data_IF_046336347395
#
_entry.id   IF_046336347395
#
_cell.length_a   1.000
_cell.length_b   1.000
_cell.length_c   1.000
_cell.angle_alpha   90.00
_cell.angle_beta   90.00
_cell.angle_gamma   90.00
#
_symmetry.space_group_name_H-M   'P 1'
#
loop_
_entity.id
_entity.type
_entity.pdbx_description
1 polymer ?
#
# COMPACT_ATOMS: atom_id res chain seq x y z
N UNK A 1 28.88 20.06 6.90
CA UNK A 1 28.14 20.96 6.12
C UNK A 1 26.58 20.59 6.39
N UNK A 2 25.47 21.50 6.17
CA UNK A 2 24.22 21.66 6.98
C UNK A 2 23.52 21.00 6.11
N UNK A 3 22.62 19.81 6.63
CA UNK A 3 21.67 19.00 5.60
C UNK A 3 21.42 19.74 4.91
N UNK A 4 21.03 19.82 3.51
CA UNK A 4 19.93 20.51 2.85
C UNK A 4 18.51 20.15 3.59
N UNK A 5 17.65 20.38 4.08
CA UNK A 5 16.64 20.64 3.91
C UNK A 5 15.79 19.81 2.92
N UNK A 6 16.04 18.39 2.75
CA UNK A 6 14.79 17.35 2.03
C UNK A 6 14.01 17.22 2.67
N UNK A 7 12.96 17.60 1.51
CA UNK A 7 11.14 17.43 2.19
C UNK A 7 11.22 15.80 2.00
N UNK A 8 10.41 15.50 3.37
CA UNK A 8 10.60 14.17 3.46
C UNK A 8 9.40 13.54 2.74
N UNK A 9 8.24 13.96 1.95
CA UNK A 9 7.33 13.92 1.61
C UNK A 9 7.71 13.39 -0.15
N UNK A 10 8.50 14.91 -0.53
CA UNK A 10 9.22 14.29 -1.75
C UNK A 10 10.06 13.38 -2.30
N UNK A 11 10.65 13.14 -0.52
CA UNK A 11 12.06 11.81 -1.02
C UNK A 11 11.24 11.21 -1.20
N UNK A 12 10.50 10.41 -0.10
CA UNK A 12 9.32 9.44 -0.33
C UNK A 12 9.07 9.03 -1.04
N UNK A 13 8.26 10.11 -1.96
CA UNK A 13 7.29 9.81 -3.34
C UNK A 13 8.28 9.63 -4.56
N UNK A 14 9.59 9.87 -4.05
CA UNK A 14 10.86 9.56 -5.36
C UNK A 14 11.40 7.91 -4.85
N UNK A 15 11.26 7.54 -3.82
CA UNK A 15 11.59 6.09 -3.85
C UNK A 15 10.42 5.31 -4.18
N UNK A 16 9.03 5.72 -3.78
CA UNK A 16 8.24 5.25 -4.31
C UNK A 16 8.05 5.15 -6.04
N UNK A 17 8.78 5.58 -6.65
CA UNK A 17 9.13 5.24 -7.95
C UNK A 17 9.34 4.20 -8.46
N UNK A 18 10.61 3.19 -7.70
CA UNK A 18 10.93 1.81 -7.90
C UNK A 18 9.81 0.88 -7.21
N UNK A 19 8.80 0.26 -8.27
CA UNK A 19 7.96 -0.71 -8.22
C UNK A 19 8.68 -1.90 -7.46
N UNK A 20 7.80 -2.69 -6.29
CA UNK A 20 8.53 -3.41 -5.62
C UNK A 20 7.27 -4.45 -5.65
N UNK A 21 7.71 -6.28 -5.11
CA UNK A 21 6.83 -7.13 -4.39
C UNK A 21 6.35 -6.87 -2.90
N UNK A 22 5.51 -6.97 -2.49
CA UNK A 22 4.89 -6.85 -1.08
C UNK A 22 5.02 -8.34 -0.58
N UNK A 23 5.92 -7.85 0.81
CA UNK A 23 6.00 -8.98 1.65
C UNK A 23 5.99 -8.85 3.63
N UNK A 24 5.43 -9.77 4.14
CA UNK A 24 5.15 -9.52 5.53
C UNK A 24 6.70 -10.87 5.98
N UNK A 25 7.26 -9.66 6.91
CA UNK A 25 8.69 -10.34 7.68
C UNK A 25 7.63 -10.80 8.97
N UNK A 26 7.93 -12.12 9.26
CA UNK A 26 6.95 -12.50 10.91
C UNK A 26 8.62 -13.48 11.16
N UNK A 27 8.41 -14.07 12.65
CA UNK A 27 8.48 -14.20 13.36
C UNK A 27 8.46 -14.77 14.77
N UNK A 28 9.09 -15.16 15.80
CA UNK A 28 8.55 -15.58 17.06
C UNK A 28 8.75 -14.49 18.46
N UNK A 29 8.32 -14.20 18.96
CA UNK A 29 8.92 -13.52 20.47
C UNK A 29 9.32 -15.03 21.10
N UNK A 30 9.88 -14.16 22.59
CA UNK A 30 10.35 -15.03 23.24
C UNK A 30 9.49 -16.25 24.19
N UNK A 31 8.34 -15.89 23.51
CA UNK A 31 7.43 -16.99 24.45
C UNK A 31 6.57 -17.74 23.31
N UNK A 32 7.08 -17.38 22.21
CA UNK A 32 6.59 -18.06 21.06
C UNK A 32 5.27 -17.75 20.61
N UNK A 33 4.99 -16.23 20.88
CA UNK A 33 4.08 -15.70 19.83
C UNK A 33 4.06 -15.31 18.33
N UNK A 34 3.93 -15.50 17.92
CA UNK A 34 3.71 -15.04 16.62
C UNK A 34 3.47 -13.33 16.08
N UNK A 35 4.87 -12.78 15.66
CA UNK A 35 4.90 -11.38 15.46
C UNK A 35 5.33 -11.13 13.73
N UNK A 36 4.59 -10.22 13.22
CA UNK A 36 5.27 -9.75 11.75
C UNK A 36 4.59 -8.75 11.53
N UNK A 37 5.15 -8.08 10.34
CA UNK A 37 5.39 -6.63 9.84
C UNK A 37 5.48 -6.69 8.40
N UNK A 38 4.60 -6.12 7.92
CA UNK A 38 4.49 -5.84 6.06
C UNK A 38 5.94 -4.90 5.66
N UNK A 39 6.76 -5.34 4.90
CA UNK A 39 7.53 -4.56 4.14
C UNK A 39 7.56 -4.35 2.79
N UNK A 40 8.32 -3.80 2.55
CA UNK A 40 8.23 -3.33 0.78
C UNK A 40 9.90 -3.29 0.41
N UNK A 41 10.92 -2.84 1.46
CA UNK A 41 12.31 -2.52 1.39
C UNK A 41 13.18 -4.09 1.10
N UNK A 42 12.66 -5.03 0.70
CA UNK A 42 13.24 -6.65 0.74
C UNK A 42 14.35 -6.74 -0.53
N UNK A 43 14.80 -6.87 -0.33
CA UNK A 43 16.20 -7.35 -1.82
C UNK A 43 16.92 -8.74 -1.60
N UNK A 44 17.24 -9.03 -2.56
CA UNK A 44 17.95 -10.71 -2.55
C UNK A 44 19.52 -10.40 -2.95
N UNK A 45 20.26 -10.60 -2.10
CA UNK A 45 21.60 -10.23 -1.75
C UNK A 45 22.52 -10.91 -2.27
N UNK A 46 22.32 -12.10 -2.35
CA UNK A 46 23.90 -12.88 -2.62
C UNK A 46 23.18 -14.72 -2.57
N UNK A 47 23.37 -15.29 -3.58
CA UNK A 47 23.41 -16.58 -3.99
C UNK A 47 24.05 -17.89 -3.63
N UNK A 48 25.38 -17.70 -3.13
CA UNK A 48 26.32 -18.27 -2.38
C UNK A 48 27.40 -17.62 -1.52
N UNK A 49 26.95 -16.80 0.02
CA UNK A 49 25.65 -18.00 0.32
C UNK A 49 24.52 -16.91 0.31
N UNK A 50 23.70 -18.14 0.50
CA UNK A 50 22.46 -17.28 -0.07
C UNK A 50 21.76 -16.76 0.73
N UNK A 51 21.64 -15.04 0.59
CA UNK A 51 21.29 -13.52 1.44
C UNK A 51 20.50 -13.18 0.82
N UNK A 52 19.55 -12.69 1.98
CA UNK A 52 18.34 -12.02 1.65
C UNK A 52 18.64 -10.53 2.81
N UNK A 53 18.36 -9.22 2.54
CA UNK A 53 17.99 -8.11 3.28
C UNK A 53 16.44 -7.82 3.11
N UNK A 54 16.24 -6.93 4.18
CA UNK A 54 14.97 -6.59 4.22
C UNK A 54 15.35 -5.06 5.77
N UNK A 55 14.42 -4.02 5.58
CA UNK A 55 14.76 -3.00 6.30
C UNK A 55 13.61 -2.73 7.60
N UNK A 56 14.02 -2.67 9.05
CA UNK A 56 13.25 -2.23 9.85
C UNK A 56 13.54 -1.57 10.59
N UNK A 57 12.56 -0.62 10.84
CA UNK A 57 12.16 0.99 11.63
C UNK A 57 12.37 0.99 12.56
N UNK A 58 13.30 1.67 13.11
CA UNK A 58 13.50 2.14 14.66
C UNK A 58 12.66 2.28 15.68
N UNK A 59 11.63 3.09 15.11
CA UNK A 59 10.16 3.10 15.70
C UNK A 59 9.05 1.63 15.75
N UNK A 60 9.39 0.77 15.14
CA UNK A 60 8.66 -0.01 15.34
C UNK A 60 8.29 -0.76 16.55
N UNK A 61 6.88 -1.17 16.92
CA UNK A 61 6.91 -2.18 17.91
C UNK A 61 7.30 -3.10 18.27
N UNK A 62 7.77 -3.71 17.35
CA UNK A 62 8.33 -5.06 17.04
C UNK A 62 10.08 -4.88 17.32
N UNK A 63 10.49 -3.64 17.08
CA UNK A 63 11.69 -3.49 16.98
C UNK A 63 12.59 -4.27 17.89
N UNK A 64 12.93 -4.61 19.35
CA UNK A 64 13.75 -5.38 19.69
C UNK A 64 13.20 -7.00 20.13
N UNK A 65 11.96 -7.19 20.03
CA UNK A 65 12.03 -8.64 19.27
C UNK A 65 12.94 -9.12 18.12
N UNK A 66 12.17 -8.27 17.24
CA UNK A 66 12.98 -8.73 16.03
C UNK A 66 14.53 -8.55 15.24
N UNK A 67 15.14 -7.54 15.96
CA UNK A 67 16.42 -7.43 16.38
C UNK A 67 17.26 -8.64 17.42
N UNK A 68 16.55 -9.14 18.26
CA UNK A 68 16.91 -10.18 19.17
C UNK A 68 16.47 -11.64 18.45
N UNK A 69 15.69 -11.60 17.58
CA UNK A 69 15.02 -13.13 17.06
C UNK A 69 16.61 -13.94 16.43
N UNK A 70 16.58 -14.93 16.67
CA UNK A 70 17.47 -16.00 15.87
C UNK A 70 17.45 -16.20 14.71
N UNK A 71 15.65 -16.16 14.22
CA UNK A 71 15.29 -17.18 12.80
C UNK A 71 14.32 -15.65 12.72
N UNK A 72 13.53 -15.68 11.13
CA UNK A 72 12.96 -14.93 10.79
C UNK A 72 12.77 -15.34 9.38
N UNK A 73 11.64 -15.08 8.82
CA UNK A 73 10.76 -15.53 7.79
C UNK A 73 10.67 -14.30 7.07
N UNK A 74 10.32 -14.60 5.57
CA UNK A 74 9.81 -13.14 4.18
C UNK A 74 9.02 -14.15 3.71
N UNK A 75 7.68 -13.43 3.65
CA UNK A 75 6.63 -14.06 3.18
C UNK A 75 6.07 -13.01 1.96
N UNK A 76 6.09 -13.60 0.55
CA UNK A 76 5.89 -12.57 -0.52
C UNK A 76 4.75 -13.00 -0.77
N UNK A 77 3.73 -11.82 -0.60
CA UNK A 77 2.42 -11.98 -0.90
C UNK A 77 2.25 -12.36 -2.16
N UNK A 78 1.08 -12.40 -2.40
CA UNK A 78 0.43 -13.01 -3.93
C UNK A 78 -0.19 -12.17 -3.75
N UNK A 79 -0.88 -11.80 -4.81
CA UNK A 79 -2.07 -10.47 -5.92
C UNK A 79 -3.48 -10.78 -5.40
N UNK A 80 -3.60 -11.88 -4.87
CA UNK A 80 -5.11 -12.16 -3.48
C UNK A 80 -4.93 -11.81 -2.31
N UNK A 81 -3.59 -11.36 -1.93
CA UNK A 81 -3.37 -11.24 -0.83
C UNK A 81 -3.10 -9.46 0.34
N UNK A 82 -3.93 -8.82 -0.79
CA UNK A 82 -3.46 -7.35 -0.81
C UNK A 82 -4.21 -7.11 0.93
N UNK A 83 -5.49 -7.40 1.24
CA UNK A 83 -5.86 -7.25 3.04
C UNK A 83 -5.12 -8.12 3.71
N UNK A 84 -3.79 -9.06 3.21
CA UNK A 84 -3.16 -9.25 4.52
C UNK A 84 -1.78 -7.97 4.96
N UNK A 85 -1.28 -7.59 3.45
CA UNK A 85 -0.56 -6.75 3.33
C UNK A 85 -1.19 -5.45 4.22
N UNK A 86 -2.41 -5.03 4.41
CA UNK A 86 -3.04 -3.78 5.05
C UNK A 86 -3.21 -4.35 6.38
N UNK A 87 -3.49 -6.07 6.90
CA UNK A 87 -3.22 -6.07 8.22
C UNK A 87 -2.00 -5.99 9.06
N UNK A 88 -1.21 -6.26 8.25
CA UNK A 88 0.11 -6.48 8.41
C UNK A 88 0.87 -5.07 8.97
N UNK A 89 0.48 -4.15 8.33
CA UNK A 89 0.98 -2.91 8.29
C UNK A 89 0.69 -2.17 9.55
N UNK A 90 -0.83 -2.41 9.89
CA UNK A 90 -1.47 -1.51 10.57
C UNK A 90 -1.37 -2.09 12.21
N UNK A 91 -1.88 -1.11 13.57
CA UNK A 91 -1.97 -1.41 14.57
C UNK A 91 -2.87 -2.50 15.23
N UNK A 92 -3.46 -3.45 14.41
CA UNK A 92 -3.96 -4.50 14.67
C UNK A 92 -3.70 -5.17 16.14
N UNK A 93 -4.68 -5.81 17.16
CA UNK A 93 -4.65 -6.10 18.33
C UNK A 93 -3.79 -7.81 18.09
N UNK A 94 -4.51 -8.20 17.23
CA UNK A 94 -3.52 -9.82 16.52
C UNK A 94 -3.85 -9.82 15.12
N UNK A 95 -2.76 -9.50 14.48
CA UNK A 95 -2.36 -9.43 13.21
C UNK A 95 -2.22 -10.79 12.57
N UNK A 96 -2.78 -12.08 13.44
CA UNK A 96 -2.21 -13.20 12.43
C UNK A 96 -4.03 -14.08 12.59
N UNK A 97 -4.79 -14.02 13.97
CA UNK A 97 -6.07 -14.04 13.73
C UNK A 97 -6.88 -14.35 12.84
N UNK A 98 -6.75 -13.93 11.62
CA UNK A 98 -7.57 -13.63 10.13
C UNK A 98 -6.58 -13.96 9.19
N UNK A 99 -5.33 -14.84 9.25
CA UNK A 99 -4.05 -15.60 7.93
C UNK A 99 -3.94 -16.69 8.47
N UNK A 100 -4.28 -17.68 7.47
CA UNK A 100 -3.79 -19.04 7.75
C UNK A 100 -2.08 -19.11 7.69
N UNK A 101 -1.86 -19.87 8.44
CA UNK A 101 -0.21 -19.86 8.74
C UNK A 101 0.10 -21.21 9.49
N UNK A 102 1.45 -21.67 8.95
CA UNK A 102 2.04 -22.78 9.86
C UNK A 102 3.51 -22.29 10.31
N UNK A 103 4.06 -23.26 11.53
CA UNK A 103 4.98 -22.90 11.51
C UNK A 103 5.98 -23.51 10.46
N UNK A 104 7.04 -22.99 10.17
CA UNK A 104 8.35 -23.32 9.16
C UNK A 104 9.09 -24.44 10.12
N UNK A 105 9.97 -24.86 9.75
CA UNK A 105 11.15 -26.19 10.11
C UNK A 105 11.81 -25.03 11.30
N UNK A 106 11.75 -23.84 11.15
CA UNK A 106 12.96 -23.29 12.51
C UNK A 106 11.72 -22.45 13.21
N UNK A 107 10.60 -22.66 13.12
CA UNK A 107 9.29 -21.73 13.74
C UNK A 107 8.89 -20.66 13.71
N UNK A 108 9.36 -20.41 12.53
CA UNK A 108 9.25 -19.16 12.17
C UNK A 108 7.51 -18.97 11.36
N UNK A 109 6.70 -17.84 11.20
CA UNK A 109 5.91 -17.94 10.96
C UNK A 109 4.88 -18.11 8.89
N UNK A 110 5.02 -19.42 8.32
CA UNK A 110 4.84 -18.86 7.37
C UNK A 110 3.26 -19.23 6.75
N UNK A 111 3.19 -18.04 6.04
CA UNK A 111 1.61 -17.47 5.33
C UNK A 111 1.50 -18.69 4.75
N UNK A 112 0.09 -18.67 4.49
CA UNK A 112 -0.89 -19.49 3.28
C UNK A 112 -0.88 -19.15 2.07
N UNK A 113 -0.77 -19.67 1.10
CA UNK A 113 -0.99 -19.04 -0.67
C UNK A 113 -0.39 -17.85 -0.89
N UNK A 114 0.74 -17.57 -0.14
CA UNK A 114 2.06 -16.86 -0.85
C UNK A 114 2.88 -17.51 -2.00
N UNK A 115 3.20 -15.71 -3.09
CA UNK A 115 3.71 -16.31 -4.42
C UNK A 115 5.28 -17.11 -3.75
N UNK A 116 6.06 -16.50 -2.71
CA UNK A 116 7.14 -17.13 -1.93
C UNK A 116 7.51 -17.17 -0.38
N UNK A 117 7.94 -18.12 -0.38
CA UNK A 117 8.42 -17.91 1.39
C UNK A 117 10.02 -17.93 1.60
N UNK A 118 10.53 -17.96 2.09
CA UNK A 118 11.99 -17.29 3.14
C UNK A 118 12.11 -17.51 4.12
N UNK A 119 12.94 -19.08 5.04
CA UNK A 119 12.70 -19.28 6.19
C UNK A 119 14.33 -18.68 6.29
N UNK A 120 14.74 -17.89 7.44
CA UNK A 120 16.17 -17.21 7.56
C UNK A 120 16.82 -17.87 9.37
N UNK A 121 18.09 -17.78 9.40
CA UNK A 121 18.66 -17.20 10.36
C UNK A 121 19.33 -15.83 10.25
N UNK A 122 19.40 -14.98 11.34
CA UNK A 122 19.62 -13.55 11.46
C UNK A 122 21.00 -13.82 11.29
N UNK A 123 21.54 -13.15 10.11
CA UNK A 123 23.10 -13.15 10.17
C UNK A 123 23.57 -11.45 10.53
N UNK A 124 23.14 -10.74 10.07
CA UNK A 124 23.50 -9.48 10.69
C UNK A 124 22.32 -8.40 11.31
N UNK A 125 22.56 -7.55 11.72
CA UNK A 125 21.50 -6.56 11.82
C UNK A 125 22.67 -5.33 11.64
N UNK A 126 22.34 -4.21 10.70
CA UNK A 126 23.00 -3.39 10.75
C UNK A 126 22.73 -2.07 10.42
N UNK A 127 23.26 -1.22 11.27
CA UNK A 127 22.29 0.09 11.30
C UNK A 127 22.63 1.16 10.79
N UNK A 128 21.30 1.63 10.02
CA UNK A 128 21.21 2.56 8.72
C UNK A 128 20.27 3.80 9.17
N UNK A 129 20.63 4.95 9.99
CA UNK A 129 20.08 6.08 9.60
C UNK A 129 18.52 5.42 10.76
N UNK A 130 17.23 6.09 10.50
CA UNK A 130 15.92 5.70 11.17
C UNK A 130 15.99 4.31 11.20
N UNK A 131 16.29 3.41 10.08
CA UNK A 131 16.20 1.77 10.24
C UNK A 131 17.19 1.08 10.83
N UNK A 132 17.43 -0.26 10.31
CA UNK A 132 17.99 -1.49 10.65
C UNK A 132 18.02 -1.65 9.24
N UNK A 133 18.84 -2.57 9.29
CA UNK A 133 18.77 -3.88 8.24
C UNK A 133 19.27 -4.80 9.12
N UNK A 134 17.72 -5.67 8.02
CA UNK A 134 17.97 -7.16 8.76
C UNK A 134 18.64 -8.30 7.62
N UNK A 135 19.70 -8.84 7.89
CA UNK A 135 20.25 -9.41 6.91
C UNK A 135 20.18 -11.08 7.06
N UNK A 136 19.32 -11.57 6.27
CA UNK A 136 19.32 -12.87 6.87
C UNK A 136 20.08 -14.32 5.47
N UNK A 137 20.14 -15.39 6.64
CA UNK A 137 20.78 -16.32 5.45
C UNK A 137 19.84 -17.53 5.64
N UNK A 138 19.30 -17.57 4.37
CA UNK A 138 18.06 -18.42 3.77
C UNK A 138 18.50 -19.77 3.87
N UNK A 139 17.52 -20.72 4.92
CA UNK A 139 17.85 -21.93 5.40
C UNK A 139 16.88 -22.76 4.52
N UNK A 140 16.30 -22.32 4.38
CA UNK A 140 15.22 -22.99 3.55
C UNK A 140 13.95 -21.81 2.62
N UNK A 141 13.41 -22.31 1.55
CA UNK A 141 12.11 -21.64 0.35
C UNK A 141 11.21 -22.18 -0.28
N UNK A 142 10.54 -21.50 -0.12
CA UNK A 142 9.74 -22.10 -1.77
C UNK A 142 9.43 -21.29 -2.40
N UNK A 143 8.81 -21.69 -3.81
CA UNK A 143 8.41 -20.69 -4.70
C UNK A 143 7.00 -21.60 -5.20
N UNK A 144 5.70 -20.67 -4.90
CA UNK A 144 4.36 -21.58 -6.03
C UNK A 144 3.84 -21.25 -7.22
N UNK A 145 4.61 -20.55 -7.90
CA UNK A 145 4.41 -20.25 -9.19
C UNK A 145 3.20 -18.88 -9.20
N UNK A 146 2.53 -18.95 -8.15
CA UNK A 146 1.90 -17.28 -8.45
C UNK A 146 2.02 -16.21 -7.97
N UNK A 147 1.40 -15.19 -8.89
CA UNK A 147 1.80 -14.28 -9.26
C UNK A 147 2.09 -13.17 -7.76
N UNK A 148 2.93 -12.50 -7.48
CA UNK A 148 3.02 -11.62 -6.62
C UNK A 148 2.38 -10.17 -6.48
N UNK A 149 1.31 -9.93 -5.46
CA UNK A 149 1.28 -8.27 -5.06
C UNK A 149 2.53 -7.71 -5.71
N UNK A 150 1.93 -6.63 -6.04
CA UNK A 150 2.77 -5.30 -6.36
C UNK A 150 2.25 -4.45 -5.74
N UNK A 151 3.49 -3.57 -5.24
CA UNK A 151 3.43 -1.69 -4.98
C UNK A 151 4.08 -1.16 -5.73
N UNK A 152 3.68 0.18 -5.74
CA UNK A 152 4.44 1.41 -6.57
C UNK A 152 3.79 2.36 -6.42
N UNK A 153 4.37 3.82 -5.69
CA UNK A 153 4.63 5.21 -5.84
C UNK A 153 3.17 5.21 -4.61
N UNK A 154 2.84 4.19 -3.92
CA UNK A 154 1.95 4.21 -2.75
C UNK A 154 0.72 3.64 -3.06
N UNK A 155 0.48 2.84 -4.11
CA UNK A 155 -0.16 1.73 -4.13
C UNK A 155 -0.43 0.62 -4.79
N UNK A 156 -1.17 -0.24 -4.88
CA UNK A 156 -1.06 -1.51 -5.02
C UNK A 156 -1.56 -1.85 -6.89
N UNK A 157 -0.65 -2.46 -7.29
CA UNK A 157 -1.06 -3.41 -8.49
C UNK A 157 -0.59 -4.75 -8.82
N UNK A 158 -1.23 -5.27 -9.46
CA UNK A 158 -1.81 -6.79 -10.15
C UNK A 158 -1.64 -6.98 -11.86
N UNK A 159 -0.95 -8.42 -12.09
CA UNK A 159 -1.05 -8.61 -13.24
C UNK A 159 -2.87 -8.79 -13.43
N UNK A 160 -3.47 -9.60 -13.15
CA UNK A 160 -4.61 -9.88 -13.67
C UNK A 160 -5.79 -9.17 -13.76
N UNK A 161 -5.54 -7.41 -13.16
CA UNK A 161 -6.13 -6.38 -13.18
C UNK A 161 -5.96 -5.84 -14.99
N UNK A 162 -4.29 -6.26 -15.36
CA UNK A 162 -4.14 -5.65 -16.88
C UNK A 162 -4.96 -6.76 -17.39
N UNK A 163 -5.04 -8.07 -17.80
CA UNK A 163 -5.87 -8.85 -18.29
C UNK A 163 -7.35 -8.33 -17.84
N UNK A 164 -8.01 -8.06 -17.27
CA UNK A 164 -9.09 -7.96 -17.02
C UNK A 164 -9.64 -6.21 -17.98
N UNK A 165 -8.78 -5.26 -17.58
CA UNK A 165 -8.18 -4.28 -18.90
C UNK A 165 -8.61 -5.10 -19.87
N UNK A 166 -7.64 -6.01 -20.36
CA UNK A 166 -7.86 -6.23 -21.85
C UNK A 166 -9.24 -6.64 -22.32
N UNK A 167 -9.83 -7.14 -21.37
CA UNK A 167 -10.73 -8.05 -21.81
C UNK A 167 -11.87 -6.92 -21.35
N UNK A 168 -11.79 -6.27 -20.76
CA UNK A 168 -13.33 -5.39 -20.58
C UNK A 168 -13.10 -4.19 -22.00
N UNK A 169 -11.76 -4.30 -22.62
CA UNK A 169 -11.26 -3.26 -23.54
C UNK A 169 -11.89 -3.83 -25.16
N UNK A 170 -12.31 -5.22 -24.82
CA UNK A 170 -12.79 -5.86 -26.44
C UNK A 170 -14.00 -5.94 -26.12
N UNK A 171 -14.96 -5.84 -25.12
CA UNK A 171 -16.21 -5.79 -24.80
C UNK A 171 -17.22 -4.96 -25.54
N UNK A 172 -16.04 -3.93 -25.46
CA UNK A 172 -16.85 -2.25 -25.67
C UNK A 172 -17.71 -2.05 -24.40
N UNK A 173 -17.99 -0.12 -24.92
CA UNK A 173 -18.60 0.53 -23.48
C UNK A 173 -18.10 0.52 -22.18
N UNK A 174 -16.79 1.06 -22.31
CA UNK A 174 -15.92 1.30 -21.23
C UNK A 174 -15.74 3.02 -20.96
N UNK A 175 -16.01 3.27 -19.44
CA UNK A 175 -15.54 4.20 -19.12
C UNK A 175 -14.24 4.01 -17.84
N UNK A 176 -13.69 4.95 -18.41
CA UNK A 176 -12.15 5.44 -18.18
C UNK A 176 -12.04 6.33 -17.27
N UNK A 177 -11.55 6.46 -15.86
CA UNK A 177 -11.76 6.59 -14.11
C UNK A 177 -10.47 7.08 -13.98
N UNK A 178 -9.81 7.97 -12.77
CA UNK A 178 -8.43 7.98 -12.67
C UNK A 178 -8.98 8.54 -11.18
N UNK A 179 -8.25 7.99 -10.16
CA UNK A 179 -7.56 8.11 -8.75
C UNK A 179 -6.59 8.93 -9.16
N UNK A 180 -6.72 11.07 -9.35
CA UNK A 180 -5.58 11.89 -9.87
C UNK A 180 -5.17 12.16 -8.58
N UNK A 181 -3.86 11.71 -7.96
CA UNK A 181 -3.51 12.53 -6.93
C UNK A 181 -2.53 13.47 -7.27
N UNK A 182 -2.06 14.12 -6.13
CA UNK A 182 -1.75 15.83 -6.24
C UNK A 182 -1.03 15.87 -4.29
N UNK A 183 0.22 15.71 -3.91
CA UNK A 183 0.48 15.50 -2.51
C UNK A 183 -0.25 14.66 -1.41
N UNK A 184 -0.52 13.60 -1.96
CA UNK A 184 -1.66 12.87 -1.56
C UNK A 184 -2.72 13.30 -0.64
N UNK A 185 -3.52 14.65 -1.85
CA UNK A 185 -4.70 14.93 -1.92
C UNK A 185 -5.21 14.42 -3.47
N UNK A 186 -6.76 13.44 -3.70
CA UNK A 186 -7.14 13.16 -4.49
C UNK A 186 -7.99 13.81 -5.17
N UNK A 187 -8.24 14.23 -6.63
CA UNK A 187 -9.34 15.46 -7.41
C UNK A 187 -10.65 14.84 -6.91
N UNK A 188 -11.62 15.27 -6.96
CA UNK A 188 -13.60 14.76 -7.16
C UNK A 188 -13.78 15.82 -7.86
N UNK A 189 -14.76 15.66 -8.53
CA UNK A 189 -16.00 16.06 -9.28
C UNK A 189 -16.84 16.78 -8.33
N UNK A 190 -17.40 17.60 -8.75
CA UNK A 190 -18.85 17.79 -8.25
C UNK A 190 -18.19 18.79 -6.51
N UNK A 191 -19.93 19.50 -6.04
CA UNK A 191 -20.07 20.53 -4.74
C UNK A 191 -20.46 19.56 -3.75
N UNK A 192 -21.36 18.94 -4.09
CA UNK A 192 -22.51 17.73 -3.30
C UNK A 192 -22.43 16.12 -3.15
N UNK A 193 -22.29 16.33 -4.15
CA UNK A 193 -22.30 14.58 -4.74
C UNK A 193 -21.09 14.19 -5.67
N UNK A 194 -19.84 13.52 -5.16
CA UNK A 194 -18.69 13.63 -5.86
C UNK A 194 -18.40 12.72 -6.69
N UNK A 195 -17.38 12.31 -7.86
CA UNK A 195 -17.10 11.64 -8.38
C UNK A 195 -15.77 11.34 -8.81
N UNK A 196 -15.42 10.59 -9.37
CA UNK A 196 -13.93 10.64 -9.51
C UNK A 196 -14.00 10.94 -10.92
N UNK A 197 -12.78 11.98 -11.84
CA UNK A 197 -12.94 11.92 -13.14
C UNK A 197 -13.15 10.99 -14.02
N UNK A 198 -13.69 10.92 -14.94
CA UNK A 198 -14.18 9.77 -16.11
C UNK A 198 -14.69 10.36 -17.19
N UNK A 199 -13.98 9.70 -18.20
CA UNK A 199 -14.21 10.03 -19.75
C UNK A 199 -14.51 8.55 -20.30
N UNK A 200 -15.61 8.54 -21.71
CA UNK A 200 -16.14 7.57 -22.56
C UNK A 200 -14.82 6.91 -23.05
N UNK A 201 -14.15 5.70 -22.97
CA UNK A 201 -13.53 4.76 -23.61
C UNK A 201 -13.78 4.53 -25.07
N UNK A 202 -12.41 5.09 -25.99
CA UNK A 202 -12.85 5.07 -26.90
C UNK A 202 -11.56 4.09 -27.92
N UNK A 203 -11.62 3.47 -28.98
CA UNK A 203 -10.37 3.08 -30.18
C UNK A 203 -9.63 4.07 -29.82
N UNK A 204 -8.49 3.32 -29.25
CA UNK A 204 -6.59 3.96 -28.40
C UNK A 204 -6.24 3.61 -27.67
N UNK A 205 -5.14 3.62 -26.84
CA UNK A 205 -4.60 3.57 -25.87
C UNK A 205 -5.51 4.31 -24.63
N UNK A 206 -5.86 3.35 -24.11
CA UNK A 206 -7.34 4.24 -22.67
C UNK A 206 -6.12 5.07 -21.86
N UNK A 207 -4.99 4.90 -21.80
CA UNK A 207 -3.91 5.57 -20.96
C UNK A 207 -3.61 7.10 -21.72
N UNK A 208 -3.55 7.18 -23.05
CA UNK A 208 -3.53 8.34 -23.82
C UNK A 208 -4.56 9.07 -23.40
N UNK A 209 -5.76 8.45 -24.00
CA UNK A 209 -7.69 9.13 -24.00
C UNK A 209 -7.24 9.69 -22.62
N UNK A 210 -7.20 8.69 -21.53
CA UNK A 210 -7.05 9.52 -20.09
C UNK A 210 -6.33 10.44 -19.96
N UNK A 211 -5.14 10.80 -20.18
CA UNK A 211 -4.35 11.49 -19.76
C UNK A 211 -4.69 12.65 -20.37
N UNK A 212 -5.51 12.56 -21.96
CA UNK A 212 -5.67 14.00 -22.69
C UNK A 212 -6.71 14.90 -21.93
N UNK A 213 -7.88 13.64 -21.76
CA UNK A 213 -8.96 14.50 -20.81
C UNK A 213 -8.60 14.92 -19.41
N UNK A 214 -7.73 14.36 -18.70
CA UNK A 214 -7.32 14.81 -17.32
C UNK A 214 -6.46 16.14 -17.19
N UNK A 215 -5.80 16.36 -17.99
CA UNK A 215 -5.36 17.68 -18.74
C UNK A 215 -6.26 18.81 -19.12
N UNK A 216 -7.17 18.59 -20.07
CA UNK A 216 -7.89 19.44 -20.73
C UNK A 216 -8.97 19.93 -19.52
N UNK A 217 -8.93 19.01 -18.81
CA UNK A 217 -10.18 19.04 -17.64
C UNK A 217 -9.46 19.73 -16.34
N UNK A 218 -8.20 19.69 -16.12
CA UNK A 218 -7.93 20.58 -15.24
C UNK A 218 -7.02 21.48 -15.94
N UNK A 219 -6.06 21.40 -16.81
CA UNK A 219 -5.41 22.37 -17.04
C UNK A 219 -4.20 21.96 -16.52
N UNK A 220 -3.85 21.03 -16.06
CA UNK A 220 -2.43 20.96 -15.17
C UNK A 220 -1.65 19.29 -16.19
N UNK A 221 -0.39 19.07 -15.85
CA UNK A 221 0.57 18.37 -16.48
C UNK A 221 0.07 17.15 -15.88
N UNK A 222 -0.36 15.83 -16.37
CA UNK A 222 -0.95 14.48 -16.01
C UNK A 222 0.15 13.27 -16.46
N UNK A 223 0.32 12.48 -15.24
CA UNK A 223 0.89 11.22 -15.51
C UNK A 223 -0.29 9.79 -15.27
N UNK A 224 -0.69 9.20 -16.02
CA UNK A 224 -0.86 8.09 -15.74
C UNK A 224 -0.25 6.92 -15.37
N UNK A 225 -0.30 6.13 -14.51
CA UNK A 225 0.26 5.21 -13.77
C UNK A 225 -0.35 3.67 -13.87
N UNK A 226 -0.70 2.90 -12.30
CA UNK A 226 -0.88 1.18 -13.08
C UNK A 226 -2.25 1.83 -12.77
N UNK A 227 -2.91 0.44 -13.38
CA UNK A 227 -4.38 -0.34 -13.01
C UNK A 227 -4.93 -0.24 -11.81
N UNK A 228 -6.19 0.30 -10.95
CA UNK A 228 -6.32 0.34 -10.11
C UNK A 228 -7.56 -0.28 -9.73
N UNK A 229 -8.57 -0.15 -10.30
CA UNK A 229 -9.41 -0.99 -10.70
C UNK A 229 -10.13 -1.03 -11.78
N UNK A 230 -10.57 -2.76 -11.99
CA UNK A 230 -12.00 -2.75 -13.33
C UNK A 230 -12.58 -3.55 -12.43
N UNK A 231 -13.56 -3.01 -12.97
CA UNK A 231 -15.69 -3.85 -12.77
C UNK A 231 -16.28 -3.74 -13.55
N UNK A 232 -17.53 -3.76 -13.36
CA UNK A 232 -18.93 -3.95 -13.93
C UNK A 232 -20.00 -3.26 -13.33
N UNK A 233 -19.96 -1.87 -13.86
CA UNK A 233 -20.92 -1.22 -13.26
C UNK A 233 -22.55 -1.22 -13.85
N UNK A 234 -23.56 -2.53 -12.42
CA UNK A 234 -24.20 -2.82 -12.27
C UNK A 234 -25.24 -1.70 -12.69
N UNK A 235 -25.57 -0.84 -12.39
CA UNK A 235 -26.12 0.60 -12.59
C UNK A 235 -26.21 1.38 -14.30
N UNK A 236 -25.27 1.06 -15.05
CA UNK A 236 -24.83 1.78 -16.26
C UNK A 236 -24.61 0.83 -17.13
N UNK A 237 -24.35 -0.61 -16.81
CA UNK A 237 -23.92 -1.69 -17.60
C UNK A 237 -22.41 -1.14 -18.56
N UNK A 238 -21.46 -0.29 -18.48
CA UNK A 238 -20.40 -0.25 -18.66
C UNK A 238 -18.97 -1.12 -18.28
N UNK A 239 -18.23 -1.18 -18.12
CA UNK A 239 -16.64 -1.44 -17.91
C UNK A 239 -16.28 -0.46 -17.43
N UNK A 240 -15.96 -0.56 -16.49
CA UNK A 240 -14.96 1.02 -15.45
C UNK A 240 -13.61 0.51 -15.56
N UNK A 241 -12.50 1.35 -16.07
CA UNK A 241 -11.10 1.38 -15.79
C UNK A 241 -10.87 2.29 -15.17
N UNK A 242 -10.33 2.01 -13.91
CA UNK A 242 -9.91 3.46 -13.03
C UNK A 242 -8.69 2.89 -13.00
N UNK A 243 -7.60 3.95 -13.70
CA UNK A 243 -6.19 4.29 -13.03
C UNK A 243 -5.58 5.17 -12.07
N UNK A 244 -4.86 4.56 -12.10
CA UNK A 244 -3.82 5.93 -10.72
C UNK A 244 -3.06 6.80 -11.72
N UNK A 245 -3.85 7.65 -11.08
CA UNK A 245 -2.73 9.34 -11.71
C UNK A 245 -1.96 9.78 -11.31
N UNK A 246 -0.84 10.76 -11.56
CA UNK A 246 -0.65 12.04 -10.70
C UNK A 246 -0.65 13.32 -11.66
N UNK A 247 -0.13 14.44 -10.85
CA UNK A 247 -0.27 15.63 -11.79
C UNK A 247 0.94 16.78 -11.36
N UNK A 248 1.23 17.68 -11.79
CA UNK A 248 1.66 18.96 -11.42
C UNK A 248 0.97 19.78 -10.19
N UNK A 249 1.93 20.64 -10.14
CA UNK A 249 1.39 21.65 -8.60
C UNK A 249 0.53 22.75 -9.69
N UNK A 250 -1.00 23.06 -8.90
CA UNK A 250 -1.61 24.29 -9.09
C UNK A 250 -2.89 23.85 -8.76
N UNK A 251 -3.56 25.11 -9.09
CA UNK A 251 -5.41 24.89 -8.67
C UNK A 251 -5.77 24.00 -10.26
N UNK A 252 -6.85 22.72 -10.26
CA UNK A 252 -7.29 22.66 -11.69
C UNK A 252 -8.20 23.79 -12.02
N UNK A 253 -8.41 23.64 -13.30
CA UNK A 253 -9.71 23.97 -13.93
C UNK A 253 -10.89 24.01 -13.18
N UNK A 254 -11.26 22.46 -13.36
CA UNK A 254 -12.28 21.52 -12.64
C UNK A 254 -11.81 20.86 -11.52
N UNK A 255 -13.22 20.18 -10.54
CA UNK A 255 -13.11 19.68 -9.59
C UNK A 255 -12.35 20.53 -8.32
N UNK A 256 -11.95 19.89 -7.34
CA UNK A 256 -11.44 20.34 -6.10
C UNK A 256 -10.49 19.11 -5.82
N UNK A 257 -9.27 19.15 -5.04
CA UNK A 257 -8.26 17.80 -3.75
C UNK A 257 -8.71 17.64 -2.89
N UNK A 258 -8.40 16.91 -2.36
CA UNK A 258 -9.65 16.60 -1.20
C UNK A 258 -8.60 15.57 -0.35
N UNK A 259 -7.93 16.17 0.65
CA UNK A 259 -7.25 14.99 1.62
C UNK A 259 -8.13 13.81 2.13
N UNK A 260 -7.46 12.41 2.27
CA UNK A 260 -8.03 10.99 2.24
C UNK A 260 -9.37 11.44 3.33
N UNK A 261 -8.53 11.55 4.98
CA UNK A 261 -9.28 11.91 6.15
C UNK A 261 -10.49 12.95 5.82
N UNK A 262 -10.53 13.50 4.77
CA UNK A 262 -11.30 14.55 4.89
C UNK A 262 -12.79 14.05 3.93
N UNK A 263 -12.62 12.86 3.51
CA UNK A 263 -13.71 12.09 2.79
C UNK A 263 -15.00 11.16 3.89
N UNK A 264 -14.22 11.21 4.69
CA UNK A 264 -15.20 10.31 5.68
C UNK A 264 -16.41 11.07 5.94
N UNK A 265 -16.98 12.05 5.45
CA UNK A 265 -18.83 12.65 5.34
C UNK A 265 -18.84 12.99 4.23
N UNK A 266 -18.36 12.46 3.14
CA UNK A 266 -18.73 13.11 2.01
C UNK A 266 -19.71 12.23 0.85
N UNK A 267 -20.60 12.64 0.45
CA UNK A 267 -21.54 11.40 -0.79
C UNK A 267 -20.81 11.15 -2.15
N UNK A 268 -21.29 10.62 -2.49
CA UNK A 268 -20.74 10.10 -3.32
C UNK A 268 -21.97 9.44 -4.35
N UNK A 269 -21.34 9.84 -5.87
CA UNK A 269 -22.06 9.30 -7.29
C UNK A 269 -22.76 8.24 -7.73
N UNK A 270 -21.76 6.87 -7.28
CA UNK A 270 -21.77 5.43 -6.94
C UNK A 270 -21.57 5.09 -5.56
N UNK A 271 -21.62 3.88 -5.35
CA UNK A 271 -21.26 2.97 -4.37
C UNK A 271 -19.69 2.99 -4.74
N UNK A 272 -19.39 2.24 -6.03
CA UNK A 272 -18.08 1.95 -6.86
C UNK A 272 -17.11 3.21 -6.07
N UNK A 273 -17.36 3.89 -6.73
CA UNK A 273 -16.77 5.67 -6.25
C UNK A 273 -16.20 5.50 -4.81
N UNK A 274 -17.50 5.70 -4.02
CA UNK A 274 -17.32 5.31 -2.53
C UNK A 274 -16.14 4.24 -2.05
N UNK A 275 -16.61 3.17 -2.75
CA UNK A 275 -14.98 2.38 -2.33
C UNK A 275 -14.03 2.14 -2.82
N UNK A 276 -13.77 2.68 -3.78
CA UNK A 276 -12.24 3.31 -4.51
C UNK A 276 -11.91 4.43 -3.59
N UNK A 277 -12.61 5.44 -3.51
CA UNK A 277 -12.34 6.71 -2.04
C UNK A 277 -11.53 5.83 -1.03
N UNK A 278 -12.47 5.04 -0.49
CA UNK A 278 -12.16 4.89 1.06
C UNK A 278 -11.06 3.63 1.11
N UNK A 279 -10.74 2.50 -0.19
CA UNK A 279 -9.69 2.27 -0.16
C UNK A 279 -8.60 3.02 -0.58
N UNK A 280 -8.16 4.01 -1.42
CA UNK A 280 -7.15 5.04 -1.07
C UNK A 280 -7.20 5.15 -0.33
N UNK A 281 -7.79 5.96 0.68
CA UNK A 281 -7.38 6.60 1.36
C UNK A 281 -6.94 5.68 2.92
N UNK A 282 -6.93 4.28 2.82
CA UNK A 282 -6.60 3.15 3.55
C UNK A 282 -5.37 2.95 2.92
N UNK A 283 -4.89 2.92 2.37
CA UNK A 283 -3.51 2.53 1.38
C UNK A 283 -2.75 4.06 1.48
N UNK A 284 -2.93 5.28 1.79
CA UNK A 284 -2.17 6.42 2.23
C UNK A 284 -2.04 6.64 3.12
N UNK A 285 -2.29 6.03 3.81
CA UNK A 285 -2.34 5.53 5.84
C UNK A 285 -1.49 4.61 5.78
N UNK A 286 -0.98 3.64 4.63
CA UNK A 286 -0.41 2.68 5.03
C UNK A 286 1.18 2.92 4.41
N UNK A 287 1.93 3.71 3.46
CA UNK A 287 2.94 3.94 3.19
C UNK A 287 3.89 4.76 3.97
N UNK A 288 4.21 4.00 5.23
CA UNK A 288 5.15 4.34 6.17
C UNK A 288 5.20 5.52 6.69
N UNK A 289 5.03 5.19 7.95
CA UNK A 289 5.11 6.27 9.53
C UNK A 289 4.41 7.64 9.83
N UNK A 290 3.52 7.57 10.41
CA UNK A 290 2.96 8.92 11.13
C UNK A 290 1.33 8.24 11.54
N UNK A 291 1.49 8.05 12.83
CA UNK A 291 0.31 7.51 13.89
C UNK A 291 -0.35 8.31 14.20
N UNK A 292 -1.72 8.32 13.66
CA UNK A 292 -3.33 8.70 14.52
C UNK A 292 -4.09 8.18 15.05
N UNK A 293 -4.83 7.84 16.06
CA UNK A 293 -5.63 6.96 17.06
C UNK A 293 -7.17 7.18 16.48
N UNK A 294 -8.12 6.07 16.52
CA UNK A 294 -9.44 6.64 17.13
C UNK A 294 -10.31 4.81 16.44
N UNK A 295 -11.53 4.68 16.65
CA UNK A 295 -12.46 3.75 16.59
C UNK A 295 -13.89 3.95 16.18
N UNK A 296 -14.98 3.08 16.12
CA UNK A 296 -15.89 3.32 15.57
C UNK A 296 -17.72 3.16 16.44
N UNK A 297 -17.35 2.49 17.19
CA UNK A 297 -18.56 2.77 18.10
C UNK A 297 -18.77 2.53 19.51
N UNK A 298 -17.44 3.06 20.42
CA UNK A 298 -18.24 3.67 21.59
C UNK A 298 -17.22 3.86 22.40
N UNK A 299 -16.20 5.16 22.43
CA UNK A 299 -15.19 5.86 23.49
C UNK A 299 -15.76 7.32 24.38
N UNK A 300 -15.42 7.11 25.78
CA UNK A 300 -15.69 8.41 26.65
C UNK A 300 -14.68 8.91 26.54
N UNK A 301 -14.99 10.30 26.22
CA UNK A 301 -13.92 11.68 26.51
C UNK A 301 -13.22 11.52 27.63
N UNK A 302 -12.18 11.32 27.93
CA UNK A 302 -11.64 11.40 29.60
C UNK A 302 -10.39 12.66 29.61
N UNK A 303 -10.79 14.16 29.99
CA UNK A 303 -10.10 15.04 29.82
C UNK A 303 -8.17 14.01 30.61
N UNK A 304 -7.09 14.57 29.83
CA UNK A 304 -6.03 14.28 30.36
C UNK A 304 -5.81 14.95 31.99
N UNK A 305 -5.86 14.32 32.91
CA UNK A 305 -5.64 15.05 33.89
C UNK A 305 -4.24 15.56 33.73
N UNK A 306 -4.40 16.88 34.35
CA UNK A 306 -3.03 17.33 34.67
C UNK A 306 -2.46 17.16 35.67
N UNK A 307 -1.33 16.45 35.58
CA UNK A 307 -0.11 16.33 37.03
C UNK A 307 -0.12 17.79 37.30
N UNK A 308 -0.84 18.15 38.12
CA UNK A 308 -0.39 19.40 39.05
C UNK A 308 0.68 19.07 39.93
N UNK A 309 1.94 20.28 39.35
CA UNK A 309 2.95 19.63 40.16
C UNK A 309 2.69 20.17 41.53
N UNK A 310 3.38 19.64 42.81
CA UNK A 310 4.54 20.05 43.27
C UNK A 310 4.47 19.11 45.35
N UNK A 311 5.38 19.13 45.42
CA UNK A 311 6.16 18.68 46.93
C UNK A 311 6.32 17.43 47.29
#
# INVERSE_FOLDING_TARGET
>A
MTAQNIDARALRDAFGAFPTGVTVVTAQDHAGLPIGFTANSFTSVSLDPPLLLVCLAKTSRNFATMTSAKHFAINVLSEAQKDISNTFARPVEDRFATVEWDAGADGCPILADVAAWFECGMEQVIDAGDHVILMGRIASFHNSGRNGLGYARGGYFTPILASKAVSAATEGNIELGAVLERDGEILLLGEDIFALPSCEGREGSPTEILCDYLQELTGLSVTIGFLYSVYEGKSDGKHHIVYRAFTSQGEPREGRFFKPDALTKTRFKTSATADIVARFALESQIGNFGVYFGDETSGTVRPVSTKVARA
#
